data_IF_063804242147
#
_entry.id   IF_063804242147
#
_cell.length_a   1.000
_cell.length_b   1.000
_cell.length_c   1.000
_cell.angle_alpha   90.00
_cell.angle_beta   90.00
_cell.angle_gamma   90.00
#
_symmetry.space_group_name_H-M   'P 1'
#
loop_
_entity.id
_entity.type
_entity.pdbx_description
1 polymer ?
#
# COMPACT_ATOMS: atom_id res chain seq x y z
N UNK A 1 8.05 7.47 0.92
CA UNK A 1 8.14 6.32 0.89
C UNK A 1 7.94 5.76 -0.59
N UNK A 2 9.26 4.93 -1.01
CA UNK A 2 9.17 4.76 -2.42
C UNK A 2 9.00 3.23 -2.89
N UNK A 3 8.17 2.57 -3.83
CA UNK A 3 7.56 1.17 -4.66
C UNK A 3 7.81 1.44 -5.73
N UNK A 4 8.68 0.33 -5.94
CA UNK A 4 9.21 0.16 -7.81
C UNK A 4 8.23 -0.90 -8.02
N UNK A 5 7.56 -0.70 -9.14
CA UNK A 5 7.03 -1.94 -9.87
C UNK A 5 7.40 -1.80 -10.85
N UNK A 6 7.56 -3.41 -11.58
CA UNK A 6 8.00 -3.61 -12.76
C UNK A 6 6.87 -4.29 -13.45
N UNK A 7 5.63 -4.13 -13.62
CA UNK A 7 4.50 -4.87 -14.32
C UNK A 7 3.95 -3.62 -15.00
N UNK A 8 3.46 -4.34 -16.21
CA UNK A 8 2.86 -3.54 -17.97
C UNK A 8 1.59 -3.47 -17.68
N UNK A 9 0.58 -2.19 -17.81
CA UNK A 9 -0.14 -1.98 -18.07
C UNK A 9 0.04 -1.29 -19.55
N UNK A 10 -1.64 -0.24 -19.84
CA UNK A 10 -1.80 0.38 -20.25
C UNK A 10 -1.10 1.78 -20.64
N UNK A 11 0.34 2.34 -21.34
CA UNK A 11 0.75 3.47 -21.28
C UNK A 11 -0.24 5.14 -21.53
N UNK A 12 -0.93 5.12 -20.42
CA UNK A 12 -1.58 5.79 -19.95
C UNK A 12 -1.90 6.49 -18.85
N UNK A 13 -2.10 7.77 -17.65
CA UNK A 13 -1.74 8.08 -17.08
C UNK A 13 -2.86 7.62 -16.04
N UNK A 14 -3.97 7.13 -16.59
CA UNK A 14 -5.60 6.54 -15.88
C UNK A 14 -5.08 5.14 -15.39
N UNK A 15 -4.39 4.32 -16.49
CA UNK A 15 -4.57 3.21 -16.33
C UNK A 15 -3.58 3.00 -15.38
N UNK A 16 -2.25 3.39 -15.76
CA UNK A 16 -1.26 3.42 -14.28
C UNK A 16 -1.83 3.94 -12.88
N UNK A 17 -2.28 4.52 -13.26
CA UNK A 17 -3.10 5.18 -11.93
C UNK A 17 -4.03 4.48 -10.81
N UNK A 18 -4.76 3.53 -12.10
CA UNK A 18 -5.83 2.69 -11.47
C UNK A 18 -5.26 1.54 -11.10
N UNK A 19 -3.79 1.16 -11.55
CA UNK A 19 -3.20 -0.08 -11.28
C UNK A 19 -2.46 0.28 -10.19
N UNK A 20 -1.94 1.30 -9.96
CA UNK A 20 -1.30 1.54 -8.31
C UNK A 20 -1.98 1.25 -7.26
N UNK A 21 -3.28 1.79 -7.70
CA UNK A 21 -4.54 1.68 -5.88
C UNK A 21 -4.59 0.40 -6.24
N UNK A 22 -3.92 -0.42 -6.77
CA UNK A 22 -4.58 -1.95 -6.36
C UNK A 22 -3.51 -2.62 -5.14
N UNK A 23 -2.27 -1.40 -4.74
CA UNK A 23 -1.59 -1.44 -4.13
C UNK A 23 -1.65 -1.00 -2.92
N UNK A 24 -2.83 -0.13 -2.80
CA UNK A 24 -2.76 0.45 -1.84
C UNK A 24 -2.70 0.00 -0.15
N UNK A 25 -3.20 -1.31 -0.36
CA UNK A 25 -3.35 -1.92 0.98
C UNK A 25 -1.92 -2.50 1.80
N UNK A 26 -0.94 -2.97 0.49
CA UNK A 26 0.43 -2.92 0.30
C UNK A 26 1.16 -1.90 1.50
N UNK A 27 0.87 -1.18 0.62
CA UNK A 27 1.20 0.76 0.76
C UNK A 27 0.89 1.04 2.54
N UNK A 28 -0.36 0.79 2.83
CA UNK A 28 -0.88 1.08 3.85
C UNK A 28 -0.31 0.46 5.42
N UNK A 29 -0.08 -0.93 5.32
CA UNK A 29 0.47 -1.12 5.96
C UNK A 29 2.10 -1.68 6.06
N UNK A 30 2.96 -1.04 5.34
CA UNK A 30 3.97 -0.49 5.23
C UNK A 30 4.16 0.97 5.86
N UNK A 31 3.44 1.81 5.53
CA UNK A 31 3.23 3.16 6.05
C UNK A 31 2.64 2.86 7.61
N UNK A 32 2.10 1.80 7.94
CA UNK A 32 1.83 1.75 9.96
C UNK A 32 3.40 1.49 10.36
N UNK A 33 3.55 0.26 9.52
CA UNK A 33 5.29 -0.48 10.34
C UNK A 33 6.27 0.99 10.35
N UNK A 34 5.67 1.80 9.14
CA UNK A 34 7.04 3.01 9.45
C UNK A 34 6.78 4.00 10.38
N UNK A 35 5.62 4.52 10.43
CA UNK A 35 4.66 4.97 11.40
C UNK A 35 5.13 5.25 12.72
N UNK A 36 5.27 3.62 13.49
CA UNK A 36 5.78 3.20 14.91
C UNK A 36 7.50 4.31 15.26
N UNK A 37 8.20 3.92 13.80
CA UNK A 37 9.44 4.28 13.84
C UNK A 37 9.58 6.06 13.72
N UNK A 38 9.02 6.41 12.95
CA UNK A 38 9.03 7.93 12.38
C UNK A 38 8.06 8.96 13.27
N UNK A 39 7.12 8.62 13.91
CA UNK A 39 6.02 9.06 14.50
C UNK A 39 4.64 9.55 13.56
N UNK A 40 4.70 9.32 11.97
CA UNK A 40 3.75 10.12 11.49
C UNK A 40 3.53 8.87 10.07
N UNK A 41 2.39 9.14 9.29
CA UNK A 41 2.31 8.29 8.11
C UNK A 41 2.99 9.07 7.18
N UNK A 42 3.91 7.72 6.29
CA UNK A 42 4.68 8.66 5.19
C UNK A 42 3.36 8.73 3.72
N UNK A 43 4.12 10.08 3.25
CA UNK A 43 3.55 10.07 1.97
C UNK A 43 4.04 8.68 1.12
N UNK A 44 3.69 8.18 0.47
CA UNK A 44 4.06 6.59 -0.48
C UNK A 44 3.85 7.19 -1.99
N UNK A 45 4.58 6.38 -2.89
CA UNK A 45 4.82 6.80 -4.02
C UNK A 45 5.19 5.37 -4.83
N UNK A 46 4.33 5.22 -5.91
CA UNK A 46 4.20 4.08 -7.00
C UNK A 46 5.08 3.64 -8.16
N UNK A 47 6.20 4.29 -8.40
CA UNK A 47 7.06 4.20 -9.57
C UNK A 47 7.20 3.03 -10.51
N UNK A 48 6.50 2.68 -11.49
CA UNK A 48 6.87 2.22 -12.70
C UNK A 48 8.34 2.03 -13.87
N UNK A 49 8.84 1.43 -13.29
CA UNK A 49 10.11 1.39 -14.08
C UNK A 49 10.14 1.61 -15.32
N UNK A 50 9.19 0.99 -16.06
CA UNK A 50 9.35 0.88 -17.75
C UNK A 50 8.24 2.53 -17.90
N UNK A 51 7.60 3.00 -17.37
CA UNK A 51 6.96 4.21 -17.45
C UNK A 51 7.39 5.73 -16.24
N UNK A 52 8.65 5.86 -15.91
CA UNK A 52 9.63 6.36 -14.88
C UNK A 52 9.16 7.56 -15.01
N UNK A 53 8.51 8.63 -15.71
CA UNK A 53 7.72 10.06 -15.81
C UNK A 53 6.37 9.61 -15.24
N UNK A 54 5.28 8.55 -14.66
CA UNK A 54 4.53 8.32 -14.30
C UNK A 54 4.71 7.61 -12.61
N UNK A 55 4.77 9.36 -11.73
CA UNK A 55 4.79 8.70 -10.46
C UNK A 55 3.30 8.83 -9.95
N UNK A 56 2.79 8.03 -9.45
CA UNK A 56 1.42 8.08 -8.43
C UNK A 56 1.70 7.77 -7.32
N UNK A 57 1.36 9.21 -6.44
CA UNK A 57 1.80 9.87 -5.24
C UNK A 57 0.37 9.52 -4.19
N UNK A 58 0.43 8.78 -3.41
CA UNK A 58 -0.57 8.15 -2.81
C UNK A 58 -0.32 8.87 -0.75
N UNK A 59 -1.08 10.04 -0.59
CA UNK A 59 -0.82 10.90 0.93
C UNK A 59 -1.05 10.22 1.69
N UNK A 60 -0.89 10.65 3.21
CA UNK A 60 -1.36 9.86 4.64
C UNK A 60 -2.22 9.49 4.54
N UNK A 61 -3.07 10.27 4.52
CA UNK A 61 -4.58 10.32 4.78
C UNK A 61 -5.39 9.02 3.97
N UNK A 62 -4.92 8.92 2.63
CA UNK A 62 -5.50 7.58 1.89
C UNK A 62 -5.42 6.30 2.63
N UNK A 63 -3.78 6.34 2.99
CA UNK A 63 -3.25 5.37 3.48
C UNK A 63 -3.79 4.84 4.96
N UNK A 64 -3.91 5.78 5.51
CA UNK A 64 -4.12 5.90 7.06
C UNK A 64 -6.12 5.27 7.06
N UNK A 65 -7.33 5.89 5.70
CA UNK A 65 -8.39 5.40 5.79
C UNK A 65 -8.24 3.90 5.09
N UNK A 66 -7.39 3.34 4.28
CA UNK A 66 -7.38 2.14 3.35
C UNK A 66 -6.87 1.20 4.78
N UNK A 67 -5.97 1.75 5.57
CA UNK A 67 -5.96 0.65 7.05
C UNK A 67 -6.91 0.59 7.76
N UNK A 68 -7.06 1.62 8.19
CA UNK A 68 -8.47 1.65 9.03
C UNK A 68 -9.60 0.88 8.14
N UNK A 69 -9.92 0.23 6.26
CA UNK A 69 -11.38 -0.54 6.62
C UNK A 69 -9.97 -1.54 7.08
N UNK A 70 -9.13 -1.80 6.53
CA UNK A 70 -8.63 -3.24 6.94
C UNK A 70 -9.32 -3.17 8.88
N UNK A 71 -10.40 -4.44 8.66
CA UNK A 71 -10.27 -4.42 10.56
C UNK A 71 -9.42 -5.59 11.11
N UNK A 72 -8.39 -5.15 11.06
CA UNK A 72 -7.02 -6.04 11.05
C UNK A 72 -7.28 -6.71 12.13
N UNK A 73 -7.57 -6.58 13.25
CA UNK A 73 -8.61 -7.55 14.76
C UNK A 73 -9.30 -8.86 13.99
N UNK A 74 -10.12 -8.51 13.16
CA UNK A 74 -10.47 -9.38 12.17
C UNK A 74 -9.59 -10.45 11.51
N UNK A 75 -8.48 -9.95 10.78
CA UNK A 75 -7.62 -10.83 10.17
C UNK A 75 -6.39 -11.35 10.83
N UNK A 76 -6.37 -10.67 12.26
CA UNK A 76 -5.61 -11.22 13.23
C UNK A 76 -6.22 -12.51 13.82
N UNK A 77 -7.53 -12.72 13.74
CA UNK A 77 -8.45 -13.28 14.45
C UNK A 77 -8.60 -14.88 13.69
N UNK A 78 -8.89 -13.80 12.26
CA UNK A 78 -8.43 -15.20 11.04
C UNK A 78 -7.17 -16.15 11.33
N UNK A 79 -5.98 -15.41 11.23
CA UNK A 79 -4.83 -16.07 11.43
C UNK A 79 -4.58 -16.77 12.71
N UNK A 80 -5.12 -16.46 13.89
CA UNK A 80 -4.94 -17.02 15.41
C UNK A 80 -6.45 -18.37 15.03
N UNK A 81 -6.85 -17.93 14.40
CA UNK A 81 -7.69 -19.45 14.11
C UNK A 81 -7.26 -20.51 13.37
N UNK A 82 -6.35 -20.27 12.87
CA UNK A 82 -5.49 -21.50 11.91
C UNK A 82 -4.07 -22.27 12.58
N UNK A 83 -3.69 -21.51 13.65
CA UNK A 83 -2.81 -21.91 14.33
C UNK A 83 -3.07 -23.09 15.54
N UNK A 84 -3.13 -24.39 15.12
CA UNK A 84 -3.22 -25.15 16.25
C UNK A 84 -2.02 -25.10 16.87
N UNK A 85 -2.44 -24.85 18.34
CA UNK A 85 -1.64 -25.35 19.75
C UNK A 85 -0.67 -26.26 19.56
N UNK A 86 0.76 -25.96 19.33
CA UNK A 86 2.06 -27.04 19.82
C UNK A 86 2.56 -26.61 20.71
#
# INVERSE_FOLDING_TARGET
MIDFKTDSVSDNAAAITTHARRYMLQLAVYAAALRERVGATPTAQVVYLRYPRHVVTLPPAELDRELARLKLDAIAAHFDSFSPHT
#
